data_IF_542309905681
#
_entry.id   IF_542309905681
#
_cell.length_a   1.000
_cell.length_b   1.000
_cell.length_c   1.000
_cell.angle_alpha   90.00
_cell.angle_beta   90.00
_cell.angle_gamma   90.00
#
_symmetry.space_group_name_H-M   'P 1'
#
loop_
_entity.id
_entity.type
_entity.pdbx_description
1 polymer ?
#
# COMPACT_ATOMS: atom_id res chain seq x y z
N UNK A 1 36.60 -1.25 24.09
CA UNK A 1 36.06 -2.30 22.64
C UNK A 1 35.04 -3.44 23.51
N UNK A 2 35.12 -3.67 24.41
CA UNK A 2 33.92 -4.19 24.73
C UNK A 2 32.57 -3.55 25.35
N UNK A 3 32.67 -2.47 25.46
CA UNK A 3 31.60 -1.58 26.05
C UNK A 3 30.81 -1.11 24.44
N UNK A 4 31.42 -0.78 23.62
CA UNK A 4 30.86 -0.65 22.13
C UNK A 4 29.82 -1.57 21.89
N UNK A 5 30.61 -2.86 21.83
CA UNK A 5 29.63 -3.90 21.52
C UNK A 5 28.61 -4.40 22.52
N UNK A 6 27.98 -4.38 23.86
CA UNK A 6 27.07 -4.12 24.38
C UNK A 6 26.02 -2.91 24.13
N UNK A 7 26.75 -1.96 23.77
CA UNK A 7 25.90 -0.53 23.15
C UNK A 7 24.92 -0.97 22.31
N UNK A 8 26.38 -1.89 21.57
CA UNK A 8 25.35 -1.74 19.75
C UNK A 8 24.22 -3.10 19.91
N UNK A 9 24.96 -3.80 20.56
CA UNK A 9 23.88 -5.02 21.12
C UNK A 9 22.50 -4.68 21.56
N UNK A 10 22.67 -3.56 22.94
CA UNK A 10 21.10 -3.10 23.96
C UNK A 10 20.30 -2.19 22.42
N UNK A 11 21.01 -1.65 21.33
CA UNK A 11 20.39 -0.54 20.63
C UNK A 11 19.42 -1.92 19.66
N UNK A 12 20.33 -2.85 18.96
CA UNK A 12 20.20 -3.48 18.19
C UNK A 12 18.56 -4.90 18.94
N UNK A 13 19.00 -5.35 20.46
CA UNK A 13 17.76 -5.45 21.07
C UNK A 13 16.43 -4.77 21.57
N UNK A 14 16.67 -3.49 21.38
CA UNK A 14 15.63 -2.10 21.57
C UNK A 14 14.94 -2.24 20.48
N UNK A 15 15.86 -1.98 19.10
CA UNK A 15 15.27 -2.14 17.33
C UNK A 15 14.46 -3.13 17.13
N UNK A 16 14.68 -4.68 17.89
CA UNK A 16 14.31 -5.86 17.48
C UNK A 16 12.33 -5.58 18.15
N UNK A 17 12.69 -5.32 19.77
CA UNK A 17 11.27 -4.80 20.37
C UNK A 17 10.58 -3.95 20.06
N UNK A 18 11.25 -3.26 19.34
CA UNK A 18 10.19 -2.32 18.90
C UNK A 18 9.55 -2.52 17.28
N UNK A 19 9.99 -3.61 16.77
CA UNK A 19 9.67 -4.11 15.31
C UNK A 19 8.47 -4.79 15.38
N UNK A 20 8.69 -5.98 16.71
CA UNK A 20 8.25 -7.03 17.71
C UNK A 20 7.14 -6.39 17.88
N UNK A 21 6.82 -5.39 18.94
CA UNK A 21 6.00 -4.78 19.47
C UNK A 21 5.49 -3.88 18.49
N UNK A 22 5.45 -3.37 17.13
CA UNK A 22 4.81 -3.50 16.07
C UNK A 22 3.90 -4.57 15.10
N UNK A 23 4.43 -5.45 15.35
CA UNK A 23 4.30 -6.53 14.75
C UNK A 23 2.92 -7.20 15.70
N UNK A 24 3.16 -7.30 16.56
CA UNK A 24 2.37 -7.62 17.54
C UNK A 24 0.79 -7.10 17.93
N UNK A 25 1.50 -5.78 17.72
CA UNK A 25 -0.52 -5.32 17.74
C UNK A 25 -1.49 -5.88 16.79
N UNK A 26 -0.66 -6.46 15.80
CA UNK A 26 -2.06 -6.96 14.44
C UNK A 26 -2.73 -6.00 13.56
N UNK A 27 -2.85 -4.76 13.43
CA UNK A 27 -3.30 -3.77 13.19
C UNK A 27 -2.72 -3.26 12.17
N UNK A 28 -2.04 -3.69 11.38
CA UNK A 28 -0.79 -2.98 10.68
C UNK A 28 -0.95 -3.80 8.73
N UNK A 29 -1.67 -5.17 8.53
CA UNK A 29 -1.60 -5.62 7.59
C UNK A 29 -1.81 -4.50 6.49
N UNK A 30 -2.97 -4.11 6.85
CA UNK A 30 -3.79 -2.78 6.02
C UNK A 30 -3.67 -1.46 6.95
N UNK A 31 -3.07 -0.24 6.44
CA UNK A 31 -2.34 0.84 6.70
C UNK A 31 -3.84 1.86 6.52
N UNK A 32 -5.18 1.69 7.28
CA UNK A 32 -6.09 2.34 7.83
C UNK A 32 -5.65 3.83 7.76
N UNK A 33 -6.18 4.72 7.06
CA UNK A 33 -5.78 6.57 7.66
C UNK A 33 -6.64 7.41 6.70
N UNK A 34 -7.57 8.29 7.16
CA UNK A 34 -8.12 9.43 7.11
C UNK A 34 -7.31 10.24 5.67
N UNK A 35 -7.61 10.44 4.77
CA UNK A 35 -6.97 10.68 3.43
C UNK A 35 -7.83 11.79 2.15
N UNK A 36 -7.33 12.81 2.22
CA UNK A 36 -8.08 13.73 1.24
C UNK A 36 -7.79 13.49 -0.28
N UNK A 37 -8.59 13.08 -0.94
CA UNK A 37 -8.34 13.20 -2.37
C UNK A 37 -8.44 14.31 -3.05
N UNK A 38 -7.41 14.87 -4.01
CA UNK A 38 -7.49 15.76 -4.61
C UNK A 38 -8.63 15.46 -6.22
N UNK A 39 -9.38 16.26 -6.86
CA UNK A 39 -10.09 16.23 -7.72
C UNK A 39 -9.29 16.28 -9.34
N UNK A 40 -9.92 14.77 -9.57
CA UNK A 40 -9.15 14.15 -10.87
C UNK A 40 -10.60 13.83 -11.84
N UNK A 41 -10.12 13.46 -12.98
CA UNK A 41 -11.43 12.72 -14.25
C UNK A 41 -10.66 11.39 -14.37
N UNK A 42 -12.03 10.59 -14.26
CA UNK A 42 -12.09 9.01 -15.02
C UNK A 42 -12.99 9.32 -15.91
N UNK A 43 -12.45 7.89 -17.32
CA UNK A 43 -13.15 7.52 -18.20
C UNK A 43 -12.66 6.28 -18.02
N UNK A 44 -14.53 5.75 -17.93
CA UNK A 44 -14.55 4.49 -17.94
C UNK A 44 -16.20 4.24 -18.01
N UNK A 45 -16.45 3.06 -17.33
CA UNK A 45 -18.29 2.79 -17.90
C UNK A 45 -18.41 1.76 -16.60
N UNK A 46 -19.72 2.15 -16.71
CA UNK A 46 -20.96 1.27 -15.89
C UNK A 46 -21.02 -0.09 -16.40
N UNK A 47 -20.84 -0.98 -15.10
CA UNK A 47 -21.22 -2.09 -15.33
C UNK A 47 -22.63 -3.22 -14.61
N UNK A 48 -23.08 -4.10 -14.60
CA UNK A 48 -23.81 -4.76 -13.70
C UNK A 48 -23.20 -5.42 -12.77
N UNK A 49 -22.94 -5.78 -11.91
CA UNK A 49 -22.90 -6.86 -10.90
C UNK A 49 -22.46 -7.99 -10.94
N UNK A 50 -22.02 -8.65 -10.82
CA UNK A 50 -21.31 -10.14 -11.54
C UNK A 50 -20.99 -10.02 -13.30
N UNK A 51 -20.91 -8.89 -13.84
CA UNK A 51 -20.22 -8.87 -15.24
C UNK A 51 -18.41 -9.42 -14.96
N UNK A 52 -18.35 -10.39 -15.97
CA UNK A 52 -16.92 -11.30 -16.44
C UNK A 52 -15.86 -10.32 -15.96
N UNK A 53 -14.76 -10.49 -15.43
CA UNK A 53 -13.51 -9.88 -14.91
C UNK A 53 -12.51 -9.34 -16.21
N UNK A 54 -13.06 -10.04 -16.93
CA UNK A 54 -12.32 -10.50 -18.40
C UNK A 54 -12.92 -9.76 -19.58
N UNK A 55 -14.62 -9.49 -19.83
CA UNK A 55 -15.03 -8.16 -20.01
C UNK A 55 -14.79 -7.03 -19.46
N UNK A 56 -14.27 -6.30 -18.40
CA UNK A 56 -13.85 -5.53 -17.56
C UNK A 56 -12.52 -5.07 -18.22
N UNK A 57 -11.63 -6.08 -18.40
CA UNK A 57 -10.05 -6.13 -18.52
C UNK A 57 -10.02 -5.38 -20.41
N UNK A 58 -11.17 -6.19 -20.61
CA UNK A 58 -11.34 -6.17 -22.33
C UNK A 58 -11.66 -4.44 -22.28
N UNK A 59 -12.66 -3.81 -21.82
CA UNK A 59 -12.85 -2.26 -21.84
C UNK A 59 -11.65 -2.05 -21.11
N UNK A 60 -10.69 -1.78 -20.01
CA UNK A 60 -9.89 -1.35 -20.07
C UNK A 60 -8.75 -1.05 -20.99
N UNK A 61 -8.46 -2.45 -21.82
CA UNK A 61 -7.31 -2.14 -22.73
C UNK A 61 -7.98 -0.85 -23.84
N UNK A 62 -9.14 -1.20 -24.41
CA UNK A 62 -9.70 -0.37 -25.26
C UNK A 62 -9.49 1.44 -24.75
N UNK A 63 -9.75 1.19 -23.56
CA UNK A 63 -10.49 2.30 -22.99
C UNK A 63 -8.48 3.17 -22.45
N UNK A 64 -7.60 2.36 -22.37
CA UNK A 64 -5.98 2.53 -22.44
C UNK A 64 -5.78 3.02 -23.76
N UNK A 65 -6.31 2.62 -24.95
CA UNK A 65 -5.69 2.83 -26.32
C UNK A 65 -6.51 4.24 -26.42
N UNK A 66 -8.03 4.45 -26.50
CA UNK A 66 -8.42 5.87 -26.34
C UNK A 66 -7.72 6.70 -25.87
N UNK A 67 -7.35 6.88 -24.32
CA UNK A 67 -7.05 8.02 -23.64
C UNK A 67 -5.51 8.30 -24.49
N UNK A 68 -4.22 7.22 -25.05
CA UNK A 68 -3.41 7.14 -25.62
C UNK A 68 -3.56 7.86 -26.55
N UNK A 69 -4.85 7.93 -27.48
CA UNK A 69 -4.83 8.79 -28.62
C UNK A 69 -5.19 9.82 -28.95
N UNK A 70 -5.93 10.22 -27.57
CA UNK A 70 -5.92 11.93 -27.20
C UNK A 70 -4.53 12.62 -26.33
N UNK A 71 -3.80 11.84 -26.17
CA UNK A 71 -2.44 11.75 -25.80
C UNK A 71 -2.32 12.03 -23.99
N UNK A 72 -3.47 11.70 -23.67
CA UNK A 72 -3.17 11.28 -22.47
C UNK A 72 -2.21 10.32 -21.66
N UNK A 73 -2.24 9.83 -20.67
CA UNK A 73 -1.71 9.02 -19.57
C UNK A 73 -2.54 8.58 -18.41
N UNK A 74 -2.82 7.32 -18.44
CA UNK A 74 -3.40 6.99 -17.54
C UNK A 74 -1.97 5.49 -16.87
N UNK A 75 -2.72 5.57 -15.60
CA UNK A 75 -1.21 4.51 -14.29
C UNK A 75 -2.24 3.85 -13.63
N UNK A 76 -3.99 4.47 -13.65
CA UNK A 76 -4.46 3.81 -12.25
C UNK A 76 -5.76 3.72 -13.01
N UNK A 77 -5.85 2.48 -12.33
CA UNK A 77 -7.47 1.70 -12.76
C UNK A 77 -8.36 2.56 -11.12
N UNK A 78 -9.41 3.06 -11.64
CA UNK A 78 -10.58 3.32 -10.25
C UNK A 78 -11.66 1.83 -10.54
N UNK A 79 -11.84 1.44 -9.28
CA UNK A 79 -13.27 0.95 -9.75
C UNK A 79 -14.42 0.92 -8.41
N UNK A 80 -14.99 1.14 -8.80
CA UNK A 80 -16.07 2.14 -7.40
C UNK A 80 -17.23 0.95 -7.79
N UNK A 81 -17.83 0.28 -6.57
CA UNK A 81 -18.91 -0.43 -6.41
C UNK A 81 -20.34 0.06 -6.12
N UNK A 82 -20.90 0.32 -6.74
CA UNK A 82 -22.61 0.90 -6.24
C UNK A 82 -23.15 -0.57 -5.61
N UNK A 83 -23.56 -0.71 -4.25
CA UNK A 83 -23.63 -1.98 -3.76
C UNK A 83 -25.47 -1.96 -4.04
N UNK A 84 -26.02 -0.41 -4.10
CA UNK A 84 -27.33 -0.26 -4.30
C UNK A 84 -28.52 -0.42 -5.23
N UNK A 85 -27.62 0.30 -6.67
CA UNK A 85 -27.72 -0.39 -7.86
C UNK A 85 -27.50 -1.82 -8.21
N UNK A 86 -26.42 -2.41 -7.60
CA UNK A 86 -25.41 -3.57 -8.26
C UNK A 86 -24.86 -3.24 -9.46
N UNK A 87 -24.26 -2.30 -9.00
CA UNK A 87 -23.34 -1.84 -10.28
C UNK A 87 -21.52 -1.48 -9.99
N UNK A 88 -20.52 -1.59 -10.90
CA UNK A 88 -19.64 -1.41 -10.94
C UNK A 88 -19.24 0.00 -12.07
N UNK A 89 -18.50 0.59 -11.34
CA UNK A 89 -17.47 1.86 -12.49
C UNK A 89 -16.83 1.26 -12.49
N UNK A 90 -16.39 1.47 -13.59
CA UNK A 90 -14.51 0.85 -14.01
C UNK A 90 -14.04 1.82 -14.81
N UNK A 91 -13.15 2.31 -14.59
CA UNK A 91 -12.60 3.64 -15.10
C UNK A 91 -10.59 4.10 -15.18
N UNK A 92 -10.10 4.74 -15.93
CA UNK A 92 -8.97 4.87 -16.23
C UNK A 92 -8.61 6.78 -15.34
N UNK A 93 -8.03 6.65 -14.00
CA UNK A 93 -7.92 7.94 -13.86
C UNK A 93 -7.16 9.15 -14.74
N UNK A 94 -7.10 9.67 -15.24
CA UNK A 94 -6.10 10.66 -15.75
C UNK A 94 -5.43 11.28 -14.76
N UNK A 95 -4.09 11.30 -15.56
CA UNK A 95 -3.02 12.65 -15.54
C UNK A 95 -3.33 14.34 -14.87
N UNK A 96 -4.06 14.27 -16.22
CA UNK A 96 -4.82 15.70 -16.35
C UNK A 96 -5.70 16.12 -16.34
N UNK A 97 -6.86 16.50 -16.23
CA UNK A 97 -8.11 17.16 -16.42
C UNK A 97 -7.88 17.95 -18.15
N UNK A 98 -8.82 17.02 -18.63
CA UNK A 98 -8.71 16.97 -20.34
C UNK A 98 -10.04 17.31 -20.66
N UNK A 99 -10.85 18.32 -21.44
CA UNK A 99 -11.79 18.04 -21.99
C UNK A 99 -11.74 16.59 -23.35
N UNK A 100 -12.12 15.74 -23.57
CA UNK A 100 -12.03 14.84 -24.12
C UNK A 100 -12.94 14.08 -25.33
N UNK A 101 -14.33 15.23 -25.09
CA UNK A 101 -15.03 15.22 -25.54
C UNK A 101 -16.25 14.34 -25.65
N UNK A 102 -17.39 14.43 -26.34
CA UNK A 102 -18.60 12.89 -25.88
C UNK A 102 -17.71 11.93 -26.85
N UNK A 103 -17.58 10.58 -26.17
CA UNK A 103 -17.28 9.19 -26.86
C UNK A 103 -18.52 8.20 -26.61
N UNK A 104 -19.37 7.81 -27.95
CA UNK A 104 -20.18 6.49 -27.74
C UNK A 104 -19.05 5.03 -26.80
N UNK A 105 -20.11 4.68 -25.83
CA UNK A 105 -19.25 3.42 -25.27
C UNK A 105 -18.46 4.25 -23.87
N UNK A 106 -17.81 5.56 -23.83
CA UNK A 106 -17.10 6.17 -22.29
C UNK A 106 -17.72 7.06 -22.06
N UNK A 107 -18.12 6.78 -20.29
CA UNK A 107 -18.17 7.83 -19.85
C UNK A 107 -17.30 8.39 -18.50
N UNK A 108 -17.27 9.83 -19.00
CA UNK A 108 -16.21 10.49 -18.35
C UNK A 108 -16.92 11.30 -16.88
N UNK A 109 -16.11 11.03 -15.92
CA UNK A 109 -16.65 11.27 -14.43
C UNK A 109 -15.25 12.64 -13.95
N UNK A 110 -16.02 13.28 -13.25
CA UNK A 110 -15.18 14.18 -12.68
C UNK A 110 -15.40 13.91 -11.03
N UNK A 111 -14.18 13.40 -10.73
CA UNK A 111 -14.49 13.51 -9.13
C UNK A 111 -13.78 14.76 -8.25
N UNK A 112 -14.44 15.16 -7.45
CA UNK A 112 -14.30 16.03 -6.39
C UNK A 112 -13.54 15.82 -5.55
N UNK A 113 -12.65 17.05 -5.03
CA UNK A 113 -12.02 16.37 -3.85
C UNK A 113 -12.77 15.47 -2.91
N UNK A 114 -12.39 14.63 -2.14
CA UNK A 114 -13.48 13.96 -0.83
C UNK A 114 -12.09 13.52 0.23
N UNK A 115 -12.75 13.12 1.14
CA UNK A 115 -12.56 13.08 2.39
C UNK A 115 -13.01 11.40 2.51
N UNK A 116 -11.83 10.39 2.48
CA UNK A 116 -12.10 9.28 2.05
C UNK A 116 -10.71 8.04 3.48
N UNK A 117 -11.33 7.63 3.70
CA UNK A 117 -10.84 6.25 4.55
C UNK A 117 -9.81 5.66 3.74
N UNK A 118 -8.92 5.45 3.52
CA UNK A 118 -7.69 4.39 2.50
C UNK A 118 -7.04 3.13 3.56
N UNK A 119 -7.45 2.01 2.99
CA UNK A 119 -6.44 0.85 3.40
C UNK A 119 -5.39 1.04 2.59
N UNK A 120 -4.55 0.87 2.57
CA UNK A 120 -2.87 0.90 1.73
C UNK A 120 -2.51 -0.38 2.22
N UNK A 121 -1.65 -1.80 1.68
CA UNK A 121 -1.58 -2.87 2.27
C UNK A 121 -1.16 -3.80 1.01
N UNK A 122 -0.05 -4.51 0.94
CA UNK A 122 0.02 -5.56 0.53
C UNK A 122 -0.75 -6.78 1.12
N UNK A 123 -1.61 -7.33 0.68
CA UNK A 123 -2.52 -8.82 1.10
C UNK A 123 -1.85 -9.87 0.63
N UNK A 124 -0.31 -10.03 0.42
CA UNK A 124 0.86 -11.00 0.11
C UNK A 124 0.41 -12.13 0.80
N UNK A 125 0.26 -12.21 2.21
CA UNK A 125 0.31 -13.35 3.34
C UNK A 125 -0.52 -12.84 4.16
N UNK A 126 -1.22 -12.05 4.25
CA UNK A 126 -2.13 -11.82 5.50
C UNK A 126 -3.73 -12.58 5.41
N UNK A 127 -4.48 -13.48 6.30
CA UNK A 127 -5.46 -13.92 6.38
C UNK A 127 -6.57 -12.33 7.10
N UNK A 128 -6.04 -11.81 7.04
CA UNK A 128 -7.10 -10.43 7.26
C UNK A 128 -7.40 -9.46 5.95
N UNK A 129 -8.63 -9.21 5.64
CA UNK A 129 -9.30 -8.66 4.47
C UNK A 129 -8.95 -6.80 5.02
N UNK A 130 -8.98 -6.50 3.97
CA UNK A 130 -9.38 -4.58 3.96
C UNK A 130 -10.30 -4.19 4.90
N UNK A 131 -11.74 -5.06 4.39
CA UNK A 131 -12.45 -4.61 5.40
C UNK A 131 -12.69 -4.54 6.57
N UNK A 132 -12.21 -5.97 6.84
CA UNK A 132 -11.86 -6.61 8.14
C UNK A 132 -10.69 -5.24 9.02
N UNK A 133 -9.44 -4.75 8.25
CA UNK A 133 -8.85 -3.81 8.74
C UNK A 133 -9.38 -2.44 9.17
N UNK A 134 -10.50 -2.27 8.00
CA UNK A 134 -11.63 -1.04 8.20
C UNK A 134 -12.47 -0.83 9.56
N UNK A 135 -12.82 -2.28 9.66
CA UNK A 135 -14.02 -2.21 10.91
C UNK A 135 -12.75 -2.21 12.28
N UNK A 136 -12.04 -3.05 12.04
CA UNK A 136 -11.50 -3.00 13.96
C UNK A 136 -10.87 -1.33 13.46
N UNK A 137 -10.50 -0.67 12.90
CA UNK A 137 -10.28 0.78 12.71
C UNK A 137 -11.72 1.31 13.11
N UNK A 138 -12.56 1.28 12.93
CA UNK A 138 -13.96 1.88 12.90
C UNK A 138 -14.16 1.86 14.49
N UNK A 139 -14.13 0.62 14.83
CA UNK A 139 -14.48 -0.11 16.01
C UNK A 139 -13.69 1.11 17.11
N UNK A 140 -12.30 1.29 17.11
CA UNK A 140 -11.60 1.98 17.84
C UNK A 140 -11.61 3.48 17.95
N UNK A 141 -11.88 3.90 16.56
CA UNK A 141 -12.13 5.39 16.74
C UNK A 141 -13.75 5.61 16.45
N UNK A 142 -15.14 5.03 17.10
CA UNK A 142 -16.32 4.78 17.20
C UNK A 142 -17.02 5.86 16.08
N UNK A 143 -16.81 5.42 14.67
CA UNK A 143 -17.12 6.13 13.77
C UNK A 143 -17.70 5.35 12.36
N UNK A 144 -18.79 5.26 11.60
CA UNK A 144 -19.38 4.78 10.51
C UNK A 144 -18.72 5.78 9.30
N UNK A 145 -18.56 4.49 8.54
CA UNK A 145 -17.95 5.14 7.48
C UNK A 145 -19.23 4.22 6.33
N UNK A 146 -19.48 5.15 4.83
CA UNK A 146 -20.13 4.72 3.80
C UNK A 146 -19.59 3.42 3.32
N UNK A 147 -20.40 2.69 3.42
CA UNK A 147 -20.24 1.23 3.15
C UNK A 147 -20.78 0.71 1.41
N UNK A 148 -21.63 1.86 1.41
CA UNK A 148 -22.34 1.67 -0.45
C UNK A 148 -22.08 1.89 -1.61
N UNK A 149 -20.76 2.47 -1.10
CA UNK A 149 -19.81 3.22 -2.23
C UNK A 149 -18.54 2.64 -1.73
N UNK A 150 -17.86 1.72 -2.07
CA UNK A 150 -16.28 1.23 -1.46
C UNK A 150 -15.55 1.79 -3.11
N UNK A 151 -14.48 1.89 -3.23
CA UNK A 151 -13.99 2.25 -4.57
C UNK A 151 -12.09 1.57 -3.95
N UNK A 152 -11.95 0.90 -5.17
CA UNK A 152 -10.35 0.30 -5.48
C UNK A 152 -9.63 1.23 -6.30
N UNK A 153 -8.90 1.73 -5.82
CA UNK A 153 -7.54 2.19 -6.97
C UNK A 153 -6.28 0.82 -6.90
N UNK A 154 -5.85 0.51 -8.29
CA UNK A 154 -5.17 -0.19 -8.92
C UNK A 154 -4.27 0.26 -9.75
N UNK A 155 -2.73 0.34 -9.02
CA UNK A 155 -1.73 0.37 -10.24
C UNK A 155 -1.30 -0.95 -10.40
N UNK A 156 0.34 -1.19 -10.88
CA UNK A 156 0.83 -2.30 -11.74
C UNK A 156 0.65 -3.30 -10.70
N UNK A 157 1.33 -3.38 -9.59
CA UNK A 157 1.60 -4.09 -8.07
C UNK A 157 0.71 -3.76 -6.92
N UNK A 158 0.55 -2.50 -6.56
CA UNK A 158 -0.20 -2.25 -5.28
C UNK A 158 -1.90 -1.81 -5.96
N UNK A 159 -2.52 -2.32 -4.56
CA UNK A 159 -3.87 -1.65 -4.34
C UNK A 159 -4.12 -0.87 -3.44
N UNK A 160 -5.12 -0.07 -3.68
CA UNK A 160 -5.32 0.67 -2.48
C UNK A 160 -7.18 0.79 -2.55
N UNK A 161 -7.64 0.07 -1.26
CA UNK A 161 -9.14 0.80 -1.30
C UNK A 161 -9.31 1.90 0.04
N UNK A 162 -10.50 2.61 -0.62
CA UNK A 162 -11.15 3.48 -0.29
C UNK A 162 -12.73 3.83 -0.32
N UNK A 163 -13.20 4.36 1.30
CA UNK A 163 -14.03 4.54 1.30
C UNK A 163 -14.51 5.98 1.55
N UNK A 164 -15.64 6.40 1.25
CA UNK A 164 -15.68 7.59 1.75
C UNK A 164 -16.27 8.12 2.66
N UNK A 165 -15.38 9.49 3.31
CA UNK A 165 -16.28 9.96 4.73
C UNK A 165 -17.20 11.01 4.99
N UNK A 166 -18.28 10.48 5.34
CA UNK A 166 -19.18 11.72 6.04
C UNK A 166 -19.02 12.84 6.62
N UNK A 167 -17.67 12.73 7.22
CA UNK A 167 -16.96 14.23 7.91
C UNK A 167 -16.07 13.75 7.78
N UNK A 168 -14.98 14.80 8.08
CA UNK A 168 -13.56 15.07 7.58
C UNK A 168 -13.23 14.70 9.19
N UNK A 169 -12.37 13.66 8.73
CA UNK A 169 -11.32 13.02 10.49
C UNK A 169 -10.10 14.12 10.38
N UNK A 170 -9.40 13.87 11.58
CA UNK A 170 -8.30 14.79 11.97
C UNK A 170 -7.08 13.93 11.06
N UNK A 171 -6.41 14.38 10.46
CA UNK A 171 -5.10 13.46 9.79
C UNK A 171 -4.08 12.33 11.06
N UNK A 172 -3.98 11.56 10.69
CA UNK A 172 -2.70 10.55 11.01
C UNK A 172 -1.59 11.80 11.91
N UNK A 173 -1.45 10.77 13.19
CA UNK A 173 -0.70 11.53 14.08
C UNK A 173 0.93 11.42 13.31
N UNK A 174 1.50 12.32 14.36
CA UNK A 174 2.87 11.61 13.69
C UNK A 174 3.64 10.53 14.15
N UNK A 175 3.64 10.07 15.25
CA UNK A 175 4.17 8.79 15.69
C UNK A 175 2.90 7.59 14.97
N UNK A 176 1.85 7.87 14.61
CA UNK A 176 1.16 6.73 13.33
C UNK A 176 2.02 6.69 12.10
N UNK A 177 2.47 8.01 11.46
CA UNK A 177 3.17 7.91 10.27
C UNK A 177 4.32 7.56 11.00
N UNK A 178 5.38 7.85 11.40
CA UNK A 178 6.68 7.05 12.65
C UNK A 178 6.66 5.59 12.42
N UNK A 179 5.14 4.99 12.67
CA UNK A 179 5.27 3.56 13.44
C UNK A 179 5.35 2.95 11.74
N UNK A 180 3.95 4.04 10.99
CA UNK A 180 3.92 3.31 9.39
C UNK A 180 5.42 3.13 8.41
N UNK A 181 6.21 3.81 8.67
CA UNK A 181 7.41 4.12 7.97
C UNK A 181 7.96 2.86 8.62
N UNK A 182 8.31 2.71 9.64
CA UNK A 182 9.06 2.11 10.50
C UNK A 182 8.42 0.27 10.24
N UNK A 183 7.76 -0.18 10.00
CA UNK A 183 7.29 -0.97 9.50
C UNK A 183 7.23 -1.08 8.16
N UNK A 184 7.00 -0.19 7.01
CA UNK A 184 7.35 -0.47 5.56
C UNK A 184 8.88 -0.29 5.99
N UNK A 185 9.30 0.11 6.38
CA UNK A 185 11.01 -0.17 6.47
C UNK A 185 11.28 -1.53 6.70
N UNK A 186 11.00 -2.14 7.71
CA UNK A 186 11.37 -3.41 8.59
C UNK A 186 12.05 -4.69 8.03
N UNK A 187 11.16 -4.66 6.71
CA UNK A 187 11.73 -5.72 5.63
C UNK A 187 12.83 -5.45 5.18
N UNK A 188 12.84 -4.08 4.35
CA UNK A 188 13.96 -3.31 3.64
C UNK A 188 15.23 -3.17 4.83
N UNK A 189 15.02 -2.72 5.57
CA UNK A 189 16.60 -1.84 6.04
C UNK A 189 16.66 -2.62 8.14
N UNK A 190 15.56 -2.76 8.50
CA UNK A 190 15.73 -3.17 10.25
C UNK A 190 16.09 -4.75 10.11
N UNK A 191 15.39 -5.63 9.30
CA UNK A 191 15.50 -6.86 9.32
C UNK A 191 16.66 -7.17 8.94
N UNK A 192 17.36 -6.84 7.66
CA UNK A 192 18.84 -7.04 7.21
C UNK A 192 19.70 -5.73 8.42
N UNK A 193 20.16 -4.92 8.74
CA UNK A 193 20.41 -4.17 9.71
C UNK A 193 20.75 -5.44 10.74
N UNK A 194 19.86 -5.78 11.67
CA UNK A 194 19.90 -6.39 12.77
C UNK A 194 20.54 -7.61 12.43
N UNK A 195 20.06 -8.54 11.57
CA UNK A 195 21.31 -9.88 10.77
C UNK A 195 22.59 -9.39 10.87
N UNK A 196 22.52 -8.25 10.23
CA UNK A 196 24.01 -7.61 9.62
C UNK A 196 25.07 -7.23 11.07
N UNK A 197 24.19 -7.02 12.25
CA UNK A 197 24.85 -6.89 13.81
C UNK A 197 25.35 -7.79 13.97
N UNK A 198 24.05 -8.73 14.03
CA UNK A 198 24.54 -10.33 14.72
C UNK A 198 25.31 -11.27 13.59
N UNK A 199 25.55 -10.97 12.53
CA UNK A 199 26.42 -11.62 12.05
C UNK A 199 28.41 -11.32 12.24
N UNK A 200 28.00 -9.91 12.16
CA UNK A 200 29.65 -8.99 13.03
C UNK A 200 29.43 -9.48 14.19
N UNK A 201 28.64 -9.31 15.21
CA UNK A 201 28.71 -10.44 16.84
C UNK A 201 29.20 -11.81 16.11
N UNK A 202 28.71 -12.88 15.69
CA UNK A 202 29.21 -13.93 15.44
C UNK A 202 30.32 -14.41 14.79
N UNK A 203 31.00 -13.42 14.09
CA UNK A 203 32.30 -13.28 13.82
C UNK A 203 33.17 -12.76 14.80
N UNK A 204 32.96 -11.68 15.57
CA UNK A 204 33.39 -10.90 16.35
C UNK A 204 34.28 -11.97 18.07
N UNK A 205 33.30 -12.83 18.13
CA UNK A 205 33.40 -13.92 18.58
C UNK A 205 34.97 -14.59 18.83
N UNK A 206 35.62 -15.21 17.53
CA UNK A 206 36.80 -15.66 16.72
C UNK A 206 36.66 -17.16 16.76
N UNK A 207 34.96 -17.46 17.38
CA UNK A 207 35.12 -19.33 17.41
C UNK A 207 35.01 -19.56 16.20
N UNK A 208 35.48 -20.86 15.82
CA UNK A 208 35.99 -21.27 14.85
C UNK A 208 34.38 -21.68 14.13
N UNK A 209 33.50 -22.01 14.60
CA UNK A 209 31.82 -22.72 14.47
C UNK A 209 31.27 -21.72 14.27
N UNK A 210 31.18 -20.49 14.50
CA UNK A 210 29.85 -19.53 14.56
C UNK A 210 30.94 -18.14 13.61
N UNK A 211 32.09 -18.20 13.00
CA UNK A 211 32.92 -17.84 12.35
C UNK A 211 32.09 -17.69 10.83
N UNK A 212 32.08 -19.21 10.39
CA UNK A 212 31.54 -19.84 8.93
C UNK A 212 29.93 -19.59 9.14
N UNK A 213 28.80 -19.76 10.57
CA UNK A 213 27.74 -19.12 10.18
C UNK A 213 27.57 -17.80 9.85
N UNK A 214 28.31 -16.80 10.55
CA UNK A 214 28.41 -15.04 10.47
C UNK A 214 28.19 -15.56 9.03
N UNK A 215 29.25 -15.58 8.39
CA UNK A 215 29.59 -15.45 7.06
C UNK A 215 28.69 -16.05 5.70
N UNK A 216 27.64 -16.64 6.54
CA UNK A 216 26.94 -17.74 5.86
C UNK A 216 25.20 -16.41 5.55
N UNK A 217 25.09 -15.87 7.07
CA UNK A 217 24.33 -15.28 7.36
C UNK A 217 24.41 -13.59 6.40
N UNK A 218 25.54 -13.37 6.21
CA UNK A 218 25.92 -12.29 5.54
C UNK A 218 25.45 -12.55 3.97
N UNK A 219 25.72 -13.65 3.31
CA UNK A 219 26.05 -14.15 2.07
C UNK A 219 24.33 -14.20 1.63
N UNK A 220 23.46 -14.95 2.63
CA UNK A 220 22.15 -14.87 2.47
C UNK A 220 21.32 -13.72 2.58
N UNK A 221 21.37 -12.65 3.27
CA UNK A 221 21.29 -11.72 3.29
C UNK A 221 21.32 -10.57 2.37
N UNK A 222 22.43 -10.92 1.66
CA UNK A 222 23.34 -10.15 0.42
C UNK A 222 22.21 -10.15 -0.96
N UNK A 223 22.36 -12.04 -1.03
CA UNK A 223 20.62 -12.21 -2.35
C UNK A 223 19.42 -11.52 -1.71
N UNK A 224 19.12 -12.22 -0.31
CA UNK A 224 17.67 -11.85 -0.09
C UNK A 224 16.82 -10.63 -0.04
N UNK A 225 18.04 -9.62 0.83
CA UNK A 225 17.73 -8.52 0.53
C UNK A 225 18.01 -7.40 -0.33
N UNK A 226 19.07 -8.15 -1.28
CA UNK A 226 18.54 -6.94 -2.81
C UNK A 226 17.62 -7.44 -3.88
N UNK A 227 16.52 -8.64 -3.47
CA UNK A 227 15.57 -8.97 -4.29
C UNK A 227 14.65 -8.33 -3.45
N UNK A 228 14.39 -8.47 -2.38
CA UNK A 228 13.00 -7.92 -1.78
C UNK A 228 12.90 -6.30 -1.50
N UNK A 229 13.95 -5.90 -1.65
CA UNK A 229 14.22 -4.29 -1.74
C UNK A 229 14.23 -3.66 -3.14
N UNK A 230 14.47 -4.64 -4.04
CA UNK A 230 13.74 -3.94 -5.32
C UNK A 230 12.23 -3.96 -5.20
N UNK A 231 11.64 -4.87 -5.08
CA UNK A 231 10.20 -5.47 -5.25
C UNK A 231 9.63 -4.37 -4.41
N UNK A 232 10.27 -4.13 -2.78
CA UNK A 232 9.29 -3.50 -2.05
C UNK A 232 9.01 -1.86 -2.37
N UNK A 233 10.72 -1.61 -2.83
CA UNK A 233 10.97 -0.08 -3.68
C UNK A 233 10.08 0.16 -4.60
N UNK A 234 9.40 -0.66 -5.57
CA UNK A 234 8.62 -0.11 -6.57
C UNK A 234 6.73 -0.45 -6.05
N UNK A 235 6.95 -1.41 -5.21
CA UNK A 235 5.74 -1.26 -4.37
C UNK A 235 5.18 0.23 -3.45
N UNK A 236 6.52 0.43 -2.67
CA UNK A 236 6.22 2.46 -2.15
C UNK A 236 6.44 3.09 -3.34
N UNK A 237 6.79 3.33 -4.39
CA UNK A 237 7.39 4.23 -5.44
C UNK A 237 5.46 4.35 -5.89
N UNK A 238 4.85 3.26 -6.55
CA UNK A 238 3.23 2.66 -6.37
C UNK A 238 2.38 3.50 -5.34
N UNK A 239 2.59 2.96 -4.29
CA UNK A 239 1.50 3.31 -3.45
C UNK A 239 1.75 5.21 -3.41
N UNK A 240 2.88 5.24 -3.12
CA UNK A 240 3.03 7.13 -3.31
C UNK A 240 2.79 7.70 -4.75
N UNK A 241 2.56 6.98 -5.74
CA UNK A 241 2.18 7.54 -6.79
C UNK A 241 0.52 7.12 -6.50
N UNK A 242 -0.19 6.09 -6.26
CA UNK A 242 -1.47 6.00 -5.33
C UNK A 242 -2.15 6.99 -4.98
N UNK A 243 -1.20 7.56 -3.65
CA UNK A 243 -1.73 8.04 -2.82
C UNK A 243 -1.95 10.02 -3.69
N UNK A 244 -1.27 9.80 -5.01
CA UNK A 244 -1.88 11.63 -5.19
C UNK A 244 -2.63 11.69 -6.14
N UNK A 245 -3.63 10.37 -6.14
CA UNK A 245 -5.18 10.22 -6.81
C UNK A 245 -5.88 10.04 -5.72
#
# INVERSE_FOLDING_TARGET
MIVFFWLVLLVGIASVAWVLGIKARGSFYHWVRPFRTEPCQVVGRTFPAGTPDEEMSSFLVDANAFVRSKEQRSTVVLREWDHAAKTIFVGLVLQKVTDLGEHEGYEVRALPSSSVLRASGSARTSDITPTESLQRFLEKCGQTVDMTRPMRLSGQSFHLYQWPLNEELPPASPLQKMMEKTFQLRDILIFPILLTIVALGLIGTQQLILFPIGIGLIILLSGAGKFVFLHQMKDESEEYHLQNY
#
